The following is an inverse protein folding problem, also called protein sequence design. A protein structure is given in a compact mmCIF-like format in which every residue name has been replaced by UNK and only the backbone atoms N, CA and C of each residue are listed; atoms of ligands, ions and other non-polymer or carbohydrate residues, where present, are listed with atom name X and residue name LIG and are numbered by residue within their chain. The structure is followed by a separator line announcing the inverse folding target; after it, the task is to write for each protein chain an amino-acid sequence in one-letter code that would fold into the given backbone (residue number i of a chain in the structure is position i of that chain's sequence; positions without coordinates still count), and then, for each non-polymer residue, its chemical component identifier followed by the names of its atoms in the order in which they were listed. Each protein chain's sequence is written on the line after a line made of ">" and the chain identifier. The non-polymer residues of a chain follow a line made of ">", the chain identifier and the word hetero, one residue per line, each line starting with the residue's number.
data_IF_216133869573
#
_entry.id   IF_216133869573
#
_cell.length_a   1.000
_cell.length_b   1.000
_cell.length_c   1.000
_cell.angle_alpha   90.00
_cell.angle_beta   90.00
_cell.angle_gamma   90.00
#
_symmetry.space_group_name_H-M   'P 1'
#
loop_
_entity.id
_entity.type
_entity.pdbx_description
1 polymer ?
#
# COMPACT_ATOMS: atom_id res chain seq x y z
N UNK A 1 -3.05 -6.67 20.01
CA UNK A 1 -1.88 -6.29 20.57
C UNK A 1 -1.75 -5.83 21.69
N UNK A 2 -0.59 -6.16 22.51
CA UNK A 2 -0.17 -5.80 23.62
C UNK A 2 0.57 -4.62 23.46
N UNK A 3 0.26 -3.38 24.34
CA UNK A 3 0.46 -2.02 24.42
C UNK A 3 0.42 -1.48 25.53
N UNK A 4 1.26 -0.63 25.27
CA UNK A 4 1.21 0.51 26.98
C UNK A 4 -0.12 1.32 27.31
N UNK A 5 -0.66 1.94 28.26
CA UNK A 5 -1.78 2.67 28.25
C UNK A 5 -1.37 4.02 27.25
N UNK A 6 -0.33 5.21 27.36
CA UNK A 6 -0.07 5.98 26.65
C UNK A 6 -0.12 5.61 24.99
N UNK A 7 -0.11 4.23 24.52
CA UNK A 7 -0.02 3.62 23.12
C UNK A 7 -0.97 4.53 21.95
N UNK A 8 -2.24 4.46 22.67
CA UNK A 8 -3.54 5.40 21.44
C UNK A 8 -3.30 6.32 21.53
N UNK A 9 -3.26 7.22 22.64
CA UNK A 9 -2.27 8.81 22.49
C UNK A 9 -1.29 9.18 21.73
N UNK A 10 -0.58 8.25 22.51
CA UNK A 10 0.43 8.95 21.09
C UNK A 10 0.93 8.17 19.88
N UNK A 11 0.09 7.59 19.11
CA UNK A 11 -0.38 7.30 17.73
C UNK A 11 -1.36 8.10 17.53
N UNK A 12 -2.58 8.82 18.09
CA UNK A 12 -3.21 9.78 17.49
C UNK A 12 -4.50 8.80 17.62
N UNK A 13 -4.68 7.29 18.19
CA UNK A 13 -6.10 6.58 18.10
C UNK A 13 -7.21 7.49 18.17
N UNK A 14 -8.27 7.63 17.59
CA UNK A 14 -9.81 8.53 18.56
C UNK A 14 -10.11 6.96 19.12
N UNK A 15 -11.00 7.51 20.00
CA UNK A 15 -11.56 6.60 20.74
C UNK A 15 -13.15 7.04 20.71
N UNK A 16 -13.87 5.99 19.95
CA UNK A 16 -15.16 5.96 19.41
C UNK A 16 -16.12 6.05 20.75
N UNK A 17 -15.84 5.61 21.77
CA UNK A 17 -16.87 4.99 22.65
C UNK A 17 -15.96 4.88 23.66
N UNK A 18 -16.68 4.76 25.21
CA UNK A 18 -16.11 4.90 26.38
C UNK A 18 -14.35 5.77 26.25
N UNK A 19 -13.50 5.16 27.36
CA UNK A 19 -12.46 5.74 27.38
C UNK A 19 -11.32 5.11 26.38
N UNK A 20 -9.84 5.76 26.86
CA UNK A 20 -8.65 5.55 26.66
C UNK A 20 -8.21 4.47 27.40
N UNK A 21 -6.87 3.88 27.96
CA UNK A 21 -6.14 3.77 28.64
C UNK A 21 -6.05 4.69 29.73
N UNK A 22 -5.50 4.21 30.92
CA UNK A 22 -5.32 5.37 32.16
C UNK A 22 -4.04 4.25 32.85
N UNK A 23 -3.22 4.63 33.05
CA UNK A 23 -1.92 4.38 33.92
C UNK A 23 -2.13 3.00 35.00
N UNK A 24 -3.34 3.29 35.78
CA UNK A 24 -4.12 2.53 36.36
C UNK A 24 -4.47 0.91 35.82
N UNK A 25 -4.75 0.85 34.59
CA UNK A 25 -4.99 -0.57 33.74
C UNK A 25 -4.10 -1.06 33.57
N UNK A 26 -2.88 -0.67 33.58
CA UNK A 26 -1.46 -1.47 33.95
C UNK A 26 -0.74 -2.18 34.93
N UNK A 27 -2.12 -1.94 35.89
CA UNK A 27 -1.89 -3.01 37.32
C UNK A 27 -3.06 -3.68 37.71
N UNK A 28 -4.00 -4.06 36.39
CA UNK A 28 -5.54 -4.84 36.27
C UNK A 28 -4.47 -6.12 36.27
N UNK A 29 -4.55 -7.19 36.89
CA UNK A 29 -4.23 -8.33 36.23
C UNK A 29 -5.13 -9.05 35.48
N UNK A 30 -6.08 -9.02 34.54
CA UNK A 30 -7.27 -9.49 34.00
C UNK A 30 -6.76 -8.36 32.73
N UNK A 31 -6.38 -7.63 32.61
CA UNK A 31 -5.95 -6.70 31.49
C UNK A 31 -7.41 -5.84 31.45
N UNK A 32 -7.00 -4.86 30.31
CA UNK A 32 -8.08 -3.82 29.79
C UNK A 32 -8.25 -4.06 28.09
N UNK A 33 -9.34 -4.13 27.48
CA UNK A 33 -9.26 -4.16 26.36
C UNK A 33 -10.25 -2.32 25.96
N UNK A 34 -9.42 -2.56 24.47
CA UNK A 34 -9.65 -1.57 23.50
C UNK A 34 -10.23 -2.02 22.09
N UNK A 35 -11.66 -2.60 21.59
CA UNK A 35 -11.79 -2.89 20.58
C UNK A 35 -11.49 -1.87 19.56
N UNK A 36 -11.56 -2.71 18.32
CA UNK A 36 -11.98 -1.48 16.93
C UNK A 36 -12.68 -1.17 16.69
N UNK A 37 -14.13 -0.90 15.84
CA UNK A 37 -15.32 -0.52 15.07
C UNK A 37 -15.44 -1.37 14.34
N UNK A 38 -14.53 -2.20 13.32
CA UNK A 38 -14.45 -3.39 12.92
C UNK A 38 -14.81 -4.82 13.44
N UNK A 39 -14.10 -4.96 15.22
CA UNK A 39 -14.87 -6.12 16.11
C UNK A 39 -16.03 -5.92 16.75
N UNK A 40 -16.31 -4.59 17.10
CA UNK A 40 -17.42 -4.11 17.54
C UNK A 40 -18.47 -4.74 16.54
N UNK A 41 -18.56 -4.49 15.32
CA UNK A 41 -19.65 -4.68 14.07
C UNK A 41 -19.75 -6.57 13.67
N UNK A 42 -18.23 -7.05 14.03
CA UNK A 42 -18.47 -8.72 13.92
C UNK A 42 -18.55 -9.21 15.08
N UNK A 43 -18.47 -8.95 16.20
CA UNK A 43 -19.19 -9.73 17.76
C UNK A 43 -19.81 -9.26 18.07
N UNK A 44 -20.48 -7.80 18.00
CA UNK A 44 -21.29 -7.24 18.93
C UNK A 44 -21.06 -7.10 19.98
N UNK A 45 -19.97 -6.38 20.33
CA UNK A 45 -19.51 -6.27 22.07
C UNK A 45 -19.99 -5.14 22.08
N UNK A 46 -20.15 -4.83 23.23
CA UNK A 46 -20.70 -3.46 24.30
C UNK A 46 -19.96 -3.75 25.35
N UNK A 47 -19.61 -2.51 25.71
CA UNK A 47 -18.99 -1.99 27.30
C UNK A 47 -19.01 -2.71 28.72
N UNK A 48 -20.09 -3.42 28.41
CA UNK A 48 -20.85 -4.11 29.80
C UNK A 48 -20.16 -5.44 29.59
N UNK A 49 -19.80 -5.81 28.17
CA UNK A 49 -19.22 -7.06 28.27
C UNK A 49 -17.82 -7.12 28.75
N UNK A 50 -17.58 -8.83 28.79
CA UNK A 50 -16.15 -8.95 28.70
C UNK A 50 -15.70 -10.05 28.73
N UNK A 51 -14.55 -10.00 28.10
CA UNK A 51 -13.66 -10.98 27.40
C UNK A 51 -12.76 -11.96 28.17
N UNK A 52 -12.74 -12.86 27.75
CA UNK A 52 -11.32 -14.05 28.44
C UNK A 52 -10.05 -12.87 28.16
N UNK A 53 -9.44 -13.13 29.29
CA UNK A 53 -8.16 -11.73 29.26
C UNK A 53 -7.27 -13.07 29.59
N UNK A 54 -6.05 -12.96 29.40
CA UNK A 54 -5.26 -13.63 30.37
C UNK A 54 -5.39 -14.32 30.80
N UNK A 55 -5.19 -15.83 31.86
CA UNK A 55 -5.58 -16.39 32.85
C UNK A 55 -6.67 -16.66 32.90
N UNK A 56 -7.52 -17.40 31.96
CA UNK A 56 -9.10 -17.24 31.95
C UNK A 56 -10.30 -16.38 32.74
N UNK A 57 -9.94 -15.17 33.23
CA UNK A 57 -10.29 -14.37 33.90
C UNK A 57 -10.82 -13.18 33.17
N UNK A 58 -12.10 -12.88 33.23
CA UNK A 58 -12.83 -11.78 32.84
C UNK A 58 -12.01 -10.13 32.81
N UNK A 59 -11.87 -9.83 31.44
CA UNK A 59 -11.43 -8.55 31.49
C UNK A 59 -12.12 -7.68 30.57
N UNK A 60 -12.05 -6.54 31.42
CA UNK A 60 -13.14 -5.25 30.84
C UNK A 60 -13.15 -4.79 29.51
N UNK A 61 -14.09 -4.30 29.03
CA UNK A 61 -13.60 -3.43 27.16
C UNK A 61 -14.20 -2.12 28.03
N UNK A 62 -13.16 -1.33 27.93
CA UNK A 62 -13.25 0.32 28.39
C UNK A 62 -13.21 1.34 27.32
N UNK A 63 -13.11 0.73 26.18
CA UNK A 63 -13.80 1.89 24.68
C UNK A 63 -13.82 0.99 23.67
N UNK A 64 -13.90 1.41 22.49
CA UNK A 64 -13.86 1.61 21.54
C UNK A 64 -13.20 2.47 20.34
N UNK A 65 -11.69 1.87 19.75
CA UNK A 65 -11.28 2.87 18.61
C UNK A 65 -11.65 2.72 17.49
N UNK A 66 -11.30 3.90 16.61
CA UNK A 66 -11.75 3.82 14.79
C UNK A 66 -10.79 2.87 14.35
N UNK A 67 -11.47 2.42 13.30
CA UNK A 67 -10.81 1.43 12.22
C UNK A 67 -9.31 2.08 11.88
N UNK A 68 -8.45 1.44 12.05
CA UNK A 68 -6.74 2.05 11.89
C UNK A 68 -6.21 0.67 11.47
N UNK A 69 -5.39 0.94 10.25
CA UNK A 69 -4.56 -0.35 9.50
C UNK A 69 -3.50 0.09 9.89
N UNK A 70 -2.45 -0.86 10.61
CA UNK A 70 -0.92 -1.25 10.90
C UNK A 70 -0.55 -1.79 9.48
N UNK A 71 -0.97 -2.09 8.98
CA UNK A 71 -0.73 -3.14 7.38
C UNK A 71 -0.72 -2.39 6.55
N UNK A 72 -1.13 -3.05 5.47
CA UNK A 72 -1.45 -2.29 3.78
C UNK A 72 -2.68 -1.64 4.03
N UNK A 73 -2.68 -0.59 3.14
CA UNK A 73 -4.17 -0.49 2.54
C UNK A 73 -4.76 -0.98 1.72
N UNK A 74 -4.55 -2.18 1.22
CA UNK A 74 -4.77 -3.35 0.22
C UNK A 74 -5.81 -4.39 0.82
N UNK A 75 -5.48 -4.51 2.77
CA UNK A 75 -5.72 -5.47 3.42
C UNK A 75 -8.11 -4.77 4.60
N UNK A 76 -8.72 -5.35 4.04
CA UNK A 76 -9.48 -4.70 4.78
C UNK A 76 -9.24 -4.53 6.40
N UNK A 77 -9.55 -3.42 7.23
CA UNK A 77 -9.32 -3.99 8.85
C UNK A 77 -10.09 -4.54 9.14
N UNK A 78 -9.63 -5.56 9.57
CA UNK A 78 -9.68 -6.71 10.33
C UNK A 78 -10.24 -6.25 11.82
N UNK A 79 -11.05 -7.33 12.53
CA UNK A 79 -11.04 -6.85 13.79
C UNK A 79 -10.10 -7.23 14.73
N UNK A 80 -9.18 -6.01 15.81
CA UNK A 80 -8.32 -6.42 16.31
C UNK A 80 -8.88 -5.67 18.16
N UNK A 81 -8.21 -6.06 18.69
CA UNK A 81 -8.30 -5.51 20.68
C UNK A 81 -6.79 -5.37 20.18
N UNK A 82 -6.71 -3.96 21.31
CA UNK A 82 -5.41 -3.31 21.87
C UNK A 82 -6.10 -3.69 23.57
N UNK A 83 -4.72 -3.85 24.39
CA UNK A 83 -4.68 -4.63 25.48
C UNK A 83 -3.73 -4.23 26.28
N UNK A 84 -4.04 -3.86 27.90
CA UNK A 84 -3.01 -3.69 28.23
C UNK A 84 -2.92 -4.59 29.82
N UNK A 85 -1.56 -5.10 29.93
CA UNK A 85 -1.80 -5.97 30.67
C UNK A 85 -0.77 -5.36 32.12
N UNK A 86 -1.26 -5.83 33.17
CA UNK A 86 -0.93 -6.21 34.38
C UNK A 86 0.78 -6.10 34.52
N UNK A 87 1.82 -6.31 35.71
CA UNK A 87 2.62 -6.46 35.87
C UNK A 87 3.27 -8.20 36.17
N UNK A 88 2.50 -8.29 35.09
CA UNK A 88 2.60 -9.84 34.39
C UNK A 88 3.98 -10.20 34.02
N UNK A 89 5.18 -10.75 34.83
CA UNK A 89 6.22 -11.03 34.57
C UNK A 89 6.99 -11.69 33.16
N UNK A 90 6.30 -12.38 32.70
CA UNK A 90 6.38 -13.19 31.00
C UNK A 90 5.76 -12.15 30.30
N UNK A 91 5.92 -10.84 30.15
CA UNK A 91 5.36 -10.19 28.88
C UNK A 91 6.81 -9.13 28.96
N UNK A 92 7.20 -9.32 27.84
CA UNK A 92 8.36 -8.28 27.26
C UNK A 92 7.74 -7.59 26.20
N UNK A 93 7.92 -6.28 26.33
CA UNK A 93 7.57 -5.36 25.03
C UNK A 93 9.09 -5.53 24.01
N UNK A 94 8.44 -5.82 23.35
CA UNK A 94 9.14 -6.24 21.75
C UNK A 94 9.32 -5.02 20.77
N UNK A 95 8.80 -4.02 21.02
CA UNK A 95 8.93 -2.81 19.88
C UNK A 95 8.46 -1.56 20.83
N UNK A 96 9.68 -0.51 20.41
CA UNK A 96 9.49 0.54 21.29
C UNK A 96 9.38 1.74 20.22
N UNK A 97 8.26 2.51 20.24
CA UNK A 97 7.74 3.92 19.33
C UNK A 97 8.62 4.97 19.93
N UNK A 98 9.25 5.56 18.66
CA UNK A 98 9.81 6.97 19.75
C UNK A 98 9.84 8.46 18.68
N UNK A 99 8.90 9.14 18.76
CA UNK A 99 8.91 10.35 18.25
C UNK A 99 10.34 11.20 18.57
N UNK A 100 11.06 11.50 16.75
CA UNK A 100 11.73 12.27 17.03
C UNK A 100 11.29 13.77 16.78
N UNK A 101 12.16 14.13 16.88
CA UNK A 101 11.90 16.20 17.04
C UNK A 101 11.88 16.17 15.53
N UNK A 102 11.35 17.34 15.07
CA UNK A 102 11.34 17.63 13.09
C UNK A 102 12.65 18.17 12.97
N UNK A 103 13.33 17.97 12.44
CA UNK A 103 14.68 18.72 11.98
C UNK A 103 16.11 17.76 12.34
N UNK A 104 15.78 16.71 13.08
CA UNK A 104 16.72 16.00 14.40
C UNK A 104 17.51 15.06 12.99
N UNK A 105 19.12 14.85 13.19
CA UNK A 105 19.51 14.14 12.15
C UNK A 105 19.68 12.88 12.81
N UNK A 106 18.98 11.72 11.98
CA UNK A 106 18.81 10.39 11.91
C UNK A 106 19.65 9.23 12.80
N UNK A 107 21.06 9.76 11.73
CA UNK A 107 22.39 9.13 12.37
C UNK A 107 22.64 9.01 14.23
N UNK A 108 22.85 10.26 14.05
CA UNK A 108 22.52 10.85 15.79
C UNK A 108 21.60 10.23 16.44
N UNK A 109 20.61 10.35 16.40
CA UNK A 109 19.62 9.72 17.02
C UNK A 109 19.45 8.17 16.92
N UNK A 110 19.81 7.25 15.96
CA UNK A 110 19.80 5.94 16.04
C UNK A 110 21.23 5.65 16.61
N UNK A 111 22.39 6.61 16.62
CA UNK A 111 23.64 6.15 17.27
C UNK A 111 22.68 6.66 19.08
N UNK A 112 22.40 7.46 19.25
CA UNK A 112 22.20 7.61 20.60
C UNK A 112 21.25 6.15 21.43
N UNK A 113 19.97 5.87 20.64
CA UNK A 113 19.34 5.32 21.00
C UNK A 113 20.19 3.42 21.55
N UNK A 114 20.87 3.61 20.33
CA UNK A 114 21.56 2.56 20.21
C UNK A 114 22.44 2.38 21.70
N UNK A 115 23.35 3.62 21.99
CA UNK A 115 24.47 3.72 22.86
C UNK A 115 23.08 3.56 24.56
N UNK A 116 21.75 3.96 24.88
CA UNK A 116 21.21 3.91 25.70
C UNK A 116 20.48 2.35 26.05
N UNK A 117 20.49 1.74 24.74
CA UNK A 117 20.11 0.50 24.95
C UNK A 117 21.26 -0.61 25.58
N UNK A 118 22.37 -0.49 24.93
CA UNK A 118 23.46 -0.69 25.23
C UNK A 118 23.87 -0.51 26.40
N UNK A 119 23.45 0.50 27.18
CA UNK A 119 24.02 0.46 28.76
C UNK A 119 22.74 0.11 29.64
N UNK A 120 21.47 -0.13 28.55
CA UNK A 120 20.40 -1.02 29.44
C UNK A 120 20.90 -2.39 29.79
N UNK A 121 21.16 -2.86 28.87
CA UNK A 121 21.60 -4.30 28.39
C UNK A 121 22.51 -4.86 28.24
N UNK A 122 23.42 -5.37 29.38
CA UNK A 122 25.13 -5.48 28.78
C UNK A 122 24.81 -6.98 28.06
N UNK A 123 23.53 -7.78 27.80
CA UNK A 123 23.65 -9.22 27.25
C UNK A 123 23.32 -9.32 25.47
N UNK A 124 22.96 -7.79 25.08
CA UNK A 124 22.62 -7.99 23.50
C UNK A 124 23.65 -7.08 22.90
N UNK A 125 24.07 -7.20 21.74
CA UNK A 125 24.84 -6.59 20.76
C UNK A 125 24.20 -5.35 20.26
N UNK A 126 24.90 -4.24 20.06
CA UNK A 126 24.03 -3.02 19.35
C UNK A 126 23.49 -3.42 17.74
N UNK A 127 23.93 -4.69 17.33
CA UNK A 127 23.22 -5.23 15.69
C UNK A 127 22.39 -6.01 16.15
N UNK A 128 22.03 -6.23 17.28
CA UNK A 128 20.78 -7.13 17.32
C UNK A 128 19.09 -5.80 17.18
N UNK A 129 19.66 -5.10 17.58
CA UNK A 129 18.21 -3.95 17.57
C UNK A 129 18.04 -3.19 16.18
N UNK A 130 16.89 -3.99 15.31
CA UNK A 130 16.53 -3.10 14.54
C UNK A 130 15.47 -1.34 14.83
N UNK A 131 16.29 -0.93 14.59
CA UNK A 131 16.05 0.57 14.12
C UNK A 131 15.92 1.39 13.03
N UNK A 132 14.43 1.72 13.04
CA UNK A 132 13.98 2.32 11.38
C UNK A 132 12.95 3.16 11.76
N UNK A 133 13.10 3.63 10.51
CA UNK A 133 11.41 4.79 10.67
C UNK A 133 10.75 4.08 10.56
N UNK A 134 9.14 4.29 10.83
CA UNK A 134 8.30 3.77 10.88
C UNK A 134 7.42 4.24 9.30
N UNK A 135 7.84 4.99 8.76
CA UNK A 135 7.41 5.32 6.82
C UNK A 135 8.39 4.24 6.16
N UNK A 136 9.70 3.99 6.94
CA UNK A 136 10.48 3.12 6.28
C UNK A 136 9.91 1.44 6.13
N UNK A 137 9.00 1.16 6.94
CA UNK A 137 8.63 -0.24 7.63
C UNK A 137 7.05 -0.26 6.82
N UNK A 138 6.26 1.00 6.52
CA UNK A 138 5.30 1.25 5.43
C UNK A 138 6.38 0.67 4.27
N UNK A 139 7.23 1.62 3.63
CA UNK A 139 7.24 1.16 2.19
C UNK A 139 7.58 0.28 2.11
N UNK A 140 8.38 -0.87 2.95
CA UNK A 140 8.74 -2.22 2.94
C UNK A 140 7.57 -3.08 2.75
N UNK A 141 6.23 -2.58 2.27
CA UNK A 141 5.41 -3.28 2.51
C UNK A 141 4.90 -3.51 1.25
N UNK A 142 4.78 -1.98 0.46
CA UNK A 142 4.52 -1.30 -0.93
C UNK A 142 6.02 -1.66 -1.81
N UNK A 143 7.33 -2.03 -1.17
CA UNK A 143 8.33 -2.31 -2.29
C UNK A 143 7.91 -3.55 -3.25
N UNK A 144 6.84 -4.31 -3.14
CA UNK A 144 6.28 -5.46 -4.22
C UNK A 144 5.80 -4.85 -5.31
N UNK A 145 5.27 -3.96 -5.15
CA UNK A 145 4.42 -3.18 -6.07
C UNK A 145 5.49 -2.56 -6.71
N UNK A 146 5.73 -1.89 -6.13
CA UNK A 146 6.89 -0.61 -6.68
C UNK A 146 7.54 -1.00 -7.85
N UNK A 147 8.29 -2.62 -7.21
CA UNK A 147 8.68 -3.17 -8.36
C UNK A 147 8.00 -4.29 -9.38
N UNK A 148 6.35 -4.82 -8.90
CA UNK A 148 5.96 -4.73 -10.12
C UNK A 148 5.53 -3.48 -11.37
N UNK A 149 5.28 -2.40 -10.68
CA UNK A 149 4.98 -1.12 -11.44
C UNK A 149 6.38 -1.28 -12.50
N UNK A 150 7.66 -1.18 -12.31
CA UNK A 150 9.16 -1.06 -12.97
C UNK A 150 8.72 -1.86 -14.19
N UNK A 151 8.80 -3.04 -13.42
CA UNK A 151 8.42 -4.51 -14.24
C UNK A 151 7.31 -4.01 -16.04
N UNK A 152 6.53 -3.70 -15.66
CA UNK A 152 4.95 -3.54 -15.93
C UNK A 152 5.65 -1.88 -17.07
N UNK A 153 6.30 -0.97 -16.56
CA UNK A 153 6.63 -0.03 -17.46
C UNK A 153 7.53 -0.35 -18.20
N UNK A 154 8.60 -1.48 -18.03
CA UNK A 154 9.97 -2.21 -18.72
C UNK A 154 9.14 -2.32 -20.00
N UNK A 155 8.28 -3.57 -19.50
CA UNK A 155 7.65 -4.19 -20.50
C UNK A 155 6.66 -3.45 -21.23
N UNK A 156 6.10 -2.56 -21.41
CA UNK A 156 5.35 -1.69 -21.89
C UNK A 156 6.41 -0.77 -22.69
N UNK A 157 7.24 -0.69 -22.74
CA UNK A 157 8.48 0.37 -23.43
C UNK A 157 9.00 -0.85 -24.63
N UNK A 158 9.30 -1.98 -24.13
CA UNK A 158 9.38 -2.94 -24.86
C UNK A 158 8.10 -3.41 -25.89
N UNK A 159 7.09 -3.34 -25.70
CA UNK A 159 5.87 -3.68 -26.58
C UNK A 159 5.82 -2.67 -27.96
N UNK A 160 6.26 -1.18 -27.17
CA UNK A 160 5.80 0.10 -27.83
C UNK A 160 7.27 -0.10 -29.12
N UNK A 161 8.54 -0.54 -28.89
CA UNK A 161 9.28 -0.65 -29.57
C UNK A 161 9.40 -1.88 -30.72
N UNK A 162 8.99 -2.93 -30.17
CA UNK A 162 8.17 -4.04 -30.93
C UNK A 162 7.03 -3.54 -31.91
N UNK A 163 5.93 -2.96 -31.45
CA UNK A 163 4.92 -2.45 -32.43
C UNK A 163 5.34 -1.71 -33.29
N UNK A 164 6.53 -0.53 -33.51
CA UNK A 164 6.43 0.74 -33.78
C UNK A 164 7.72 -0.27 -34.94
N UNK A 165 8.68 -1.19 -34.89
CA UNK A 165 9.12 -1.88 -35.30
C UNK A 165 8.08 -2.43 -36.82
N UNK A 166 6.79 -3.36 -36.09
CA UNK A 166 6.22 -3.96 -36.55
C UNK A 166 5.40 -2.96 -37.84
N UNK A 167 4.95 -1.94 -37.22
CA UNK A 167 4.31 -0.69 -37.78
C UNK A 167 5.49 -0.58 -39.36
N UNK A 168 6.44 -0.07 -39.01
CA UNK A 168 7.68 0.25 -39.53
C UNK A 168 8.20 -0.42 -41.09
N UNK A 169 7.88 -2.11 -40.98
CA UNK A 169 7.90 -3.25 -41.61
C UNK A 169 6.95 -3.20 -42.47
N UNK A 170 5.58 -3.00 -41.82
CA UNK A 170 4.17 -3.09 -43.37
C UNK A 170 4.58 -1.97 -43.45
N UNK A 171 5.00 -0.59 -43.05
CA UNK A 171 4.48 0.15 -44.09
C UNK A 171 5.41 0.26 -45.14
N UNK A 172 6.52 -0.19 -44.90
CA UNK A 172 7.96 -0.43 -46.06
C UNK A 172 7.25 -1.15 -47.33
N UNK A 173 6.46 -2.57 -46.26
CA UNK A 173 5.99 -3.70 -47.66
C UNK A 173 5.36 -3.22 -48.61
N UNK A 174 3.81 -2.04 -47.58
CA UNK A 174 2.60 -1.34 -48.74
C UNK A 174 3.45 -0.90 -49.55
N UNK A 175 4.39 0.21 -49.34
CA UNK A 175 5.04 1.00 -50.27
C UNK A 175 5.59 0.89 -51.26
N UNK A 176 6.25 -0.26 -50.84
CA UNK A 176 7.25 -1.51 -52.44
C UNK A 176 6.01 -2.36 -53.32
N UNK A 177 4.92 -2.56 -52.01
CA UNK A 177 4.04 -3.54 -53.09
C UNK A 177 3.11 -2.54 -54.54
N UNK A 178 2.75 -1.48 -53.96
CA UNK A 178 2.28 -0.37 -54.16
C UNK A 178 2.86 1.00 -55.50
N UNK A 179 4.24 0.74 -54.97
CA UNK A 179 5.27 1.50 -56.05
C UNK A 179 4.71 1.61 -57.25
N UNK A 180 4.16 1.04 -57.90
CA UNK A 180 3.46 1.55 -59.67
C UNK A 180 2.17 2.23 -59.73
N UNK A 181 1.38 1.94 -58.51
CA UNK A 181 0.25 3.02 -58.29
C UNK A 181 0.04 4.15 -57.75
N UNK A 182 1.27 4.64 -56.72
CA UNK A 182 2.13 5.78 -56.44
C UNK A 182 2.62 6.15 -57.64
N UNK A 183 3.45 5.95 -58.40
CA UNK A 183 4.36 6.33 -59.52
C UNK A 183 2.99 6.70 -60.38
N UNK A 184 2.31 6.10 -61.19
CA UNK A 184 0.43 6.84 -61.59
C UNK A 184 0.29 7.50 -61.44
N UNK A 185 -0.16 7.88 -60.28
CA UNK A 185 -0.80 8.94 -59.42
C UNK A 185 0.18 10.27 -59.16
N UNK A 186 1.59 10.03 -59.10
CA UNK A 186 2.43 11.21 -59.11
C UNK A 186 2.34 12.04 -60.42
N UNK A 187 2.43 10.96 -61.82
CA UNK A 187 2.64 11.08 -63.23
C UNK A 187 1.31 12.16 -63.60
N UNK A 188 0.12 11.94 -62.64
CA UNK A 188 -1.21 12.46 -63.14
C UNK A 188 -1.50 13.87 -62.01
N UNK A 189 -0.40 14.03 -61.70
CA UNK A 189 -0.19 15.48 -60.49
C UNK A 189 -0.55 15.37 -59.32
N UNK A 190 -0.85 14.04 -58.89
CA UNK A 190 -0.77 14.21 -57.09
C UNK A 190 0.34 14.37 -56.49
N UNK A 191 0.11 15.58 -55.28
CA UNK A 191 1.07 15.80 -54.63
C UNK A 191 1.15 14.66 -53.58
N UNK A 192 2.42 14.70 -52.98
CA UNK A 192 2.87 13.99 -52.45
C UNK A 192 2.13 13.72 -50.75
N UNK A 193 1.69 14.86 -50.34
CA UNK A 193 0.55 14.98 -49.01
C UNK A 193 -0.57 14.18 -49.35
N UNK A 194 -1.03 14.25 -50.80
CA UNK A 194 -1.91 13.11 -50.57
C UNK A 194 -1.78 11.73 -50.95
N UNK A 195 -0.69 11.64 -51.59
CA UNK A 195 -0.56 9.75 -51.12
C UNK A 195 -0.17 9.50 -50.10
N UNK A 196 0.64 10.52 -49.04
CA UNK A 196 0.89 10.45 -47.83
C UNK A 196 -0.58 10.05 -46.64
N UNK A 197 -0.96 11.12 -46.92
CA UNK A 197 -2.71 11.02 -46.27
C UNK A 197 -3.59 9.77 -46.67
N UNK A 198 -3.43 8.98 -47.95
CA UNK A 198 -4.14 7.73 -48.42
C UNK A 198 -3.58 6.67 -47.86
N UNK A 199 -1.99 7.05 -47.24
CA UNK A 199 -1.58 5.46 -46.60
C UNK A 199 -1.79 5.41 -45.06
N UNK A 200 -1.89 7.33 -44.75
CA UNK A 200 -2.03 7.23 -42.94
C UNK A 200 -3.62 7.59 -42.57
N UNK A 201 -4.02 7.37 -43.65
CA UNK A 201 -6.02 6.97 -43.66
C UNK A 201 -6.26 6.06 -43.38
N UNK A 202 -5.65 5.01 -43.81
CA UNK A 202 -5.58 3.37 -43.95
C UNK A 202 -4.85 2.67 -42.27
N UNK A 203 -3.83 3.41 -42.06
CA UNK A 203 -3.22 2.64 -40.82
C UNK A 203 -4.02 3.20 -39.76
N UNK A 204 -4.86 4.72 -39.56
CA UNK A 204 -5.47 5.34 -38.41
C UNK A 204 -6.81 4.20 -38.20
N UNK A 205 -7.00 3.74 -39.34
CA UNK A 205 -8.23 2.90 -39.25
C UNK A 205 -7.95 1.85 -38.39
N UNK A 206 -6.77 1.14 -38.88
CA UNK A 206 -6.07 -0.03 -38.26
C UNK A 206 -6.70 0.31 -36.67
N UNK A 207 -5.71 1.07 -36.19
CA UNK A 207 -5.13 1.73 -35.02
C UNK A 207 -6.37 1.70 -34.31
N UNK A 208 -7.17 2.27 -34.86
CA UNK A 208 -8.42 2.86 -34.43
C UNK A 208 -9.34 1.96 -33.68
N UNK A 209 -9.60 0.78 -34.79
CA UNK A 209 -10.21 -0.25 -34.53
C UNK A 209 -9.43 -1.44 -33.20
N UNK A 210 -8.09 -1.44 -33.11
CA UNK A 210 -7.33 -2.00 -32.07
C UNK A 210 -7.49 -1.06 -30.69
N UNK A 211 -7.59 -0.24 -30.86
CA UNK A 211 -8.20 0.53 -30.06
C UNK A 211 -9.24 0.49 -29.14
N UNK A 212 -10.55 0.04 -30.13
CA UNK A 212 -11.51 0.37 -29.40
C UNK A 212 -11.65 -1.19 -28.79
N UNK A 213 -11.13 -2.02 -29.47
CA UNK A 213 -11.13 -3.38 -28.71
C UNK A 213 -10.38 -3.13 -27.27
N UNK A 214 -9.01 -3.11 -27.13
CA UNK A 214 -8.31 -2.96 -26.41
C UNK A 214 -8.25 -1.78 -24.92
N UNK A 215 -8.92 -0.92 -25.18
CA UNK A 215 -9.12 0.05 -23.96
C UNK A 215 -10.57 -0.75 -23.16
N UNK A 216 -11.55 -0.86 -24.14
CA UNK A 216 -12.25 -1.88 -22.75
C UNK A 216 -11.66 -3.16 -22.17
N UNK A 217 -10.84 -3.50 -23.14
CA UNK A 217 -10.24 -5.07 -22.17
C UNK A 217 -9.16 -4.34 -21.04
N UNK A 218 -8.21 -3.63 -21.68
CA UNK A 218 -7.54 -2.33 -20.30
C UNK A 218 -8.52 -2.01 -19.47
N UNK A 219 -9.46 -1.49 -19.94
CA UNK A 219 -10.39 -0.52 -18.13
C UNK A 219 -10.70 -2.26 -17.71
N UNK A 220 -11.20 -3.09 -17.48
CA UNK A 220 -11.50 -4.42 -17.08
C UNK A 220 -10.35 -4.92 -16.50
N UNK A 221 -9.21 -5.15 -17.08
CA UNK A 221 -8.09 -5.40 -16.28
C UNK A 221 -8.07 -4.48 -15.20
N UNK A 222 -7.48 -3.18 -15.08
CA UNK A 222 -7.65 -2.22 -13.98
C UNK A 222 -8.78 -2.31 -13.31
N UNK A 223 -9.76 -2.31 -13.66
CA UNK A 223 -10.85 -2.26 -12.70
C UNK A 223 -11.18 -3.82 -11.57
N UNK A 224 -10.64 -4.49 -12.35
CA UNK A 224 -10.27 -5.93 -11.41
C UNK A 224 -9.39 -6.28 -10.54
N UNK A 225 -8.41 -4.94 -11.07
CA UNK A 225 -6.98 -4.79 -10.23
C UNK A 225 -7.04 -3.90 -8.74
N UNK A 226 -7.87 -2.60 -8.81
CA UNK A 226 -7.99 -1.56 -8.45
C UNK A 226 -9.05 -2.58 -7.20
N UNK A 227 -10.07 -3.50 -7.84
CA UNK A 227 -11.27 -4.10 -6.92
C UNK A 227 -10.51 -5.21 -5.44
N UNK A 228 -9.19 -5.17 -5.69
CA UNK A 228 -8.32 -5.57 -4.82
C UNK A 228 -8.20 -5.65 -3.70
N UNK A 229 -8.21 -3.80 -3.98
CA UNK A 229 -7.69 -3.05 -2.57
C UNK A 229 -8.51 -2.79 -2.05
N UNK A 230 -9.11 -2.27 -0.58
CA UNK A 230 -9.86 -2.16 0.48
C UNK A 230 -10.53 -0.32 0.05
N UNK A 231 -9.56 0.03 0.14
CA UNK A 231 -9.96 1.37 -0.26
C UNK A 231 -9.82 2.02 -1.83
N UNK A 232 -10.83 2.50 -2.14
CA UNK A 232 -11.25 2.34 -3.89
C UNK A 232 -11.01 4.10 -4.03
N UNK A 233 -9.72 4.62 -4.62
CA UNK A 233 -10.15 5.53 -5.59
C UNK A 233 -11.17 5.85 -6.90
N UNK A 234 -12.08 6.51 -6.50
CA UNK A 234 -12.84 6.69 -7.95
C UNK A 234 -12.05 6.99 -8.95
N UNK A 235 -11.86 5.98 -10.33
CA UNK A 235 -11.08 6.45 -11.20
C UNK A 235 -12.22 7.64 -12.07
N UNK A 236 -11.43 8.80 -12.09
CA UNK A 236 -12.35 9.91 -12.67
C UNK A 236 -12.01 10.19 -14.34
#
# INVERSE_FOLDING_TARGET
>A
YAVSSDFPEFMGIEITEGRSFRKEDESNPNGTFIFNEAARRTYGFTLDDRVSGHADQDAAIVGFCDDFSFKTLKEEVTPFALYVFGSEPWWHPSTAFIRVAAGADYNEVKKHIGKVLSEWRYDFSPDEWEIYFFDENINWTYRKEESLSQLISLFTLIAIIISLMGVFGLVMFETQYRRREIALRRVNGATVGEILAMFCSRFVKIVLICFAVAAPIGWVIVDRYLATFAHRCPMY
#
